data_IF_248910754477
#
_entry.id   IF_248910754477
#
_cell.length_a   1.000
_cell.length_b   1.000
_cell.length_c   1.000
_cell.angle_alpha   90.00
_cell.angle_beta   90.00
_cell.angle_gamma   90.00
#
_symmetry.space_group_name_H-M   'P 1'
#
loop_
_entity.id
_entity.type
_entity.pdbx_description
1 polymer ?
#
# COMPACT_ATOMS: atom_id res chain seq x y z
N UNK A 1 37.26 74.97 66.50
CA UNK A 1 37.48 72.89 65.67
C UNK A 1 36.42 73.33 64.37
N UNK A 2 36.77 73.06 63.20
CA UNK A 2 36.33 72.75 62.06
C UNK A 2 37.18 72.89 60.59
N UNK A 3 37.65 71.72 60.22
CA UNK A 3 38.87 71.44 59.19
C UNK A 3 38.65 70.66 58.37
N UNK A 4 37.82 69.37 58.90
CA UNK A 4 38.20 67.91 58.23
C UNK A 4 37.09 67.54 57.54
N UNK A 5 35.61 68.35 56.96
CA UNK A 5 34.67 67.75 56.03
C UNK A 5 34.96 68.23 54.98
N UNK A 6 35.72 68.58 54.56
CA UNK A 6 35.80 69.25 52.49
C UNK A 6 36.90 67.88 51.94
N UNK A 7 37.82 66.97 52.66
CA UNK A 7 38.35 66.24 52.12
C UNK A 7 37.53 64.80 52.50
N UNK A 8 36.33 64.70 53.81
CA UNK A 8 35.89 63.71 53.74
C UNK A 8 34.42 63.28 52.53
N UNK A 9 34.11 64.67 52.33
CA UNK A 9 33.05 65.09 51.54
C UNK A 9 33.64 64.47 50.13
N UNK A 10 34.58 64.82 49.75
CA UNK A 10 35.51 64.47 48.13
C UNK A 10 35.41 62.74 48.49
N UNK A 11 35.91 61.97 49.36
CA UNK A 11 35.82 60.94 49.46
C UNK A 11 34.75 60.12 49.97
N UNK A 12 33.45 60.20 49.77
CA UNK A 12 32.18 60.08 50.04
C UNK A 12 31.14 60.04 48.57
N UNK A 13 32.05 60.97 47.81
CA UNK A 13 31.28 61.47 46.38
C UNK A 13 32.21 59.97 45.51
N UNK A 14 33.91 60.19 45.56
CA UNK A 14 34.37 58.89 44.92
C UNK A 14 33.76 57.43 45.26
N UNK A 15 33.46 57.14 46.38
CA UNK A 15 32.59 55.83 47.26
C UNK A 15 32.06 55.71 46.34
N UNK A 16 30.82 57.03 46.15
CA UNK A 16 29.31 56.81 45.63
C UNK A 16 29.20 56.66 44.38
N UNK A 17 30.53 57.00 43.32
CA UNK A 17 30.84 56.81 42.16
C UNK A 17 31.36 55.94 41.60
N UNK A 18 31.85 55.20 42.48
CA UNK A 18 32.59 53.33 42.24
C UNK A 18 31.29 52.57 42.55
N UNK A 19 30.88 52.93 43.28
CA UNK A 19 29.57 51.87 43.98
C UNK A 19 28.24 52.38 42.82
N UNK A 20 28.36 53.06 42.30
CA UNK A 20 26.94 53.61 41.20
C UNK A 20 27.78 52.67 39.45
N UNK A 21 29.05 52.80 39.51
CA UNK A 21 30.13 52.07 38.34
C UNK A 21 30.32 50.56 38.60
N UNK A 22 30.16 50.31 39.46
CA UNK A 22 30.16 48.66 40.26
C UNK A 22 28.61 48.12 39.96
N UNK A 23 28.00 48.93 40.36
CA UNK A 23 26.31 48.78 40.39
C UNK A 23 25.98 48.32 38.89
N UNK A 24 26.57 49.39 38.06
CA UNK A 24 25.77 50.02 36.96
C UNK A 24 26.53 48.99 35.83
N UNK A 25 28.21 48.48 36.06
CA UNK A 25 28.07 47.47 35.36
C UNK A 25 28.14 46.28 35.87
N UNK A 26 27.50 45.80 37.01
CA UNK A 26 27.13 44.21 37.45
C UNK A 26 25.76 44.32 36.86
N UNK A 27 24.59 45.39 36.62
CA UNK A 27 23.29 45.49 35.71
C UNK A 27 23.65 45.52 34.34
N UNK A 28 24.86 45.43 33.89
CA UNK A 28 25.39 45.48 32.22
C UNK A 28 25.63 44.01 32.22
N UNK A 29 26.12 43.63 32.95
CA UNK A 29 26.63 42.30 32.92
C UNK A 29 25.33 41.00 32.69
N UNK A 30 24.20 41.59 33.52
CA UNK A 30 22.98 41.06 33.51
C UNK A 30 21.94 41.04 32.87
N UNK A 31 22.31 42.23 31.68
CA UNK A 31 21.62 42.62 30.11
C UNK A 31 21.89 42.24 29.43
N UNK A 32 23.58 41.78 29.09
CA UNK A 32 23.82 41.25 28.06
C UNK A 32 23.42 39.63 28.55
N UNK A 33 22.34 38.95 28.74
CA UNK A 33 21.87 37.69 28.57
C UNK A 33 21.78 38.07 27.28
N UNK A 34 22.56 37.27 26.39
CA UNK A 34 22.04 36.82 25.01
C UNK A 34 21.45 35.70 25.21
N UNK A 35 20.18 36.15 24.90
CA UNK A 35 18.82 34.91 25.35
C UNK A 35 19.10 33.98 24.37
N UNK A 36 19.70 32.62 25.23
CA UNK A 36 19.53 31.63 24.60
C UNK A 36 19.07 30.80 23.16
N UNK A 37 20.28 31.50 22.27
CA UNK A 37 20.83 30.70 20.91
C UNK A 37 21.34 29.39 21.54
N UNK A 38 21.50 28.89 21.86
CA UNK A 38 22.30 27.51 22.52
C UNK A 38 21.04 26.86 22.45
N UNK A 39 19.87 26.47 22.57
CA UNK A 39 18.61 26.01 22.50
C UNK A 39 17.84 25.98 21.40
N UNK A 40 18.28 26.98 19.91
CA UNK A 40 18.45 26.48 18.73
C UNK A 40 19.33 26.47 17.80
N UNK A 41 20.55 25.55 18.76
CA UNK A 41 21.80 25.31 18.29
C UNK A 41 21.51 23.84 18.09
N UNK A 42 21.47 23.08 17.10
CA UNK A 42 21.65 21.81 16.87
C UNK A 42 23.11 21.60 16.16
N UNK A 43 23.62 20.17 16.68
CA UNK A 43 24.67 19.99 15.91
C UNK A 43 24.05 19.32 14.79
N UNK A 44 24.80 19.92 13.38
CA UNK A 44 24.38 19.48 12.17
C UNK A 44 25.07 17.99 12.33
N UNK A 45 24.10 17.01 11.58
CA UNK A 45 24.96 15.28 11.65
C UNK A 45 24.32 15.04 10.20
N UNK A 46 25.26 14.55 9.78
CA UNK A 46 25.10 14.06 8.45
C UNK A 46 24.33 12.58 8.64
N UNK A 47 23.29 12.54 7.47
CA UNK A 47 22.79 10.79 7.59
C UNK A 47 21.77 11.08 6.53
N UNK A 48 21.35 10.04 5.56
CA UNK A 48 20.67 9.33 4.44
C UNK A 48 19.20 9.88 5.07
N UNK A 49 18.35 10.90 4.01
CA UNK A 49 17.02 11.25 3.94
C UNK A 49 16.42 10.20 3.43
N UNK A 50 15.55 9.33 4.33
CA UNK A 50 14.64 8.53 4.13
C UNK A 50 13.29 9.35 3.33
N UNK A 51 13.36 8.95 2.36
CA UNK A 51 11.78 9.43 1.69
C UNK A 51 10.81 7.69 1.69
N UNK A 52 9.84 8.48 2.53
CA UNK A 52 8.77 7.23 2.62
C UNK A 52 7.65 8.05 1.58
N UNK A 53 7.59 6.63 0.89
CA UNK A 53 6.22 6.86 -0.52
C UNK A 53 5.12 5.63 -0.08
N UNK A 54 4.07 6.52 0.15
CA UNK A 54 2.63 5.67 0.43
C UNK A 54 1.74 5.64 -0.67
N UNK A 55 1.67 4.57 -1.51
CA UNK A 55 0.32 4.50 -2.57
C UNK A 55 -0.41 3.40 -2.29
N UNK A 56 -1.39 3.43 -2.99
CA UNK A 56 -2.40 2.52 -2.54
C UNK A 56 -2.69 1.50 -4.17
N UNK A 57 -2.98 0.74 -3.69
CA UNK A 57 -3.15 -0.88 -4.89
C UNK A 57 -4.14 -1.87 -4.68
N UNK A 58 -3.87 -2.66 -5.20
CA UNK A 58 -4.74 -4.03 -5.53
C UNK A 58 -4.19 -5.52 -4.93
N UNK A 59 -4.61 -6.00 -4.03
CA UNK A 59 -4.07 -7.19 -4.08
C UNK A 59 -4.43 -8.49 -4.95
N UNK A 60 -3.43 -8.93 -5.74
CA UNK A 60 -3.86 -9.92 -6.58
C UNK A 60 -3.22 -11.13 -6.37
N UNK A 61 -3.55 -12.40 -7.04
CA UNK A 61 -2.83 -13.15 -7.19
C UNK A 61 -1.44 -13.77 -8.32
N UNK A 62 -0.55 -14.10 -8.63
CA UNK A 62 0.37 -14.31 -9.42
C UNK A 62 -0.28 -15.22 -10.49
N UNK A 63 -0.87 -15.87 -10.02
CA UNK A 63 -1.00 -17.44 -10.58
C UNK A 63 -2.46 -17.72 -10.29
N UNK A 64 -3.15 -17.39 -11.40
CA UNK A 64 -4.77 -17.75 -11.97
C UNK A 64 -5.07 -18.21 -13.18
N UNK A 65 -5.71 -18.92 -12.88
CA UNK A 65 -6.41 -20.07 -15.03
C UNK A 65 -7.57 -19.79 -14.78
N UNK A 66 -7.77 -19.31 -15.80
CA UNK A 66 -9.50 -19.29 -16.76
C UNK A 66 -10.48 -20.63 -16.98
N UNK A 67 -10.81 -20.89 -16.59
CA UNK A 67 -11.77 -22.30 -17.20
C UNK A 67 -12.92 -21.88 -17.86
N UNK A 68 -12.96 -22.37 -19.17
CA UNK A 68 -13.46 -22.28 -20.55
C UNK A 68 -14.43 -23.35 -20.49
N UNK A 69 -15.36 -23.30 -21.10
CA UNK A 69 -16.09 -24.21 -21.88
C UNK A 69 -15.54 -24.83 -23.32
N UNK A 70 -15.45 -26.12 -23.47
CA UNK A 70 -14.90 -26.64 -24.82
C UNK A 70 -15.95 -26.03 -26.12
N UNK A 71 -17.16 -26.02 -25.88
CA UNK A 71 -18.53 -24.92 -26.72
C UNK A 71 -19.23 -24.29 -26.03
N UNK A 72 -20.41 -23.92 -27.38
CA UNK A 72 -21.35 -23.61 -26.57
C UNK A 72 -22.26 -24.23 -26.19
N UNK A 73 -23.39 -23.96 -25.22
CA UNK A 73 -24.49 -24.84 -24.63
C UNK A 73 -24.49 -24.64 -23.49
N UNK A 74 -25.12 -25.67 -21.90
CA UNK A 74 -25.43 -25.28 -20.67
C UNK A 74 -24.46 -25.88 -19.94
N UNK A 75 -24.79 -25.65 -18.57
CA UNK A 75 -24.02 -26.22 -17.70
C UNK A 75 -25.72 -27.32 -16.89
N UNK A 76 -25.07 -28.52 -16.61
CA UNK A 76 -26.18 -29.17 -16.20
C UNK A 76 -26.44 -29.30 -14.75
N UNK A 77 -25.16 -29.50 -14.30
CA UNK A 77 -24.98 -29.87 -12.70
C UNK A 77 -23.52 -29.03 -12.38
N UNK A 78 -23.56 -28.73 -10.97
CA UNK A 78 -22.47 -27.89 -10.60
C UNK A 78 -22.03 -28.45 -9.22
N UNK A 79 -20.68 -29.52 -9.44
CA UNK A 79 -20.56 -30.91 -8.58
C UNK A 79 -19.44 -29.34 -6.74
N UNK A 80 -18.78 -28.64 -7.58
CA UNK A 80 -17.59 -27.55 -6.54
C UNK A 80 -18.49 -26.13 -6.92
N UNK A 81 -18.67 -25.14 -5.64
CA UNK A 81 -18.98 -23.63 -5.86
C UNK A 81 -18.47 -22.76 -5.56
N UNK A 82 -17.70 -22.21 -5.96
CA UNK A 82 -17.04 -20.36 -5.76
C UNK A 82 -16.76 -20.46 -4.02
N UNK A 83 -15.78 -20.30 -3.94
CA UNK A 83 -14.84 -20.22 -2.45
C UNK A 83 -14.65 -21.78 -1.90
N UNK A 84 -14.81 -22.53 -2.74
CA UNK A 84 -14.48 -24.20 -2.64
C UNK A 84 -13.01 -24.07 -3.03
N UNK A 85 -12.22 -24.97 -2.51
CA UNK A 85 -10.69 -25.47 -3.20
C UNK A 85 -11.09 -26.78 -3.65
N UNK A 86 -9.90 -26.73 -4.99
CA UNK A 86 -9.91 -27.75 -6.38
C UNK A 86 -8.90 -28.44 -6.22
N UNK A 87 -8.47 -29.79 -6.70
CA UNK A 87 -7.21 -29.87 -6.95
C UNK A 87 -7.37 -30.45 -8.75
N UNK A 88 -5.64 -30.64 -9.03
CA UNK A 88 -6.15 -30.80 -10.24
C UNK A 88 -6.75 -32.03 -11.07
N UNK A 89 -7.62 -31.81 -12.09
CA UNK A 89 -8.33 -32.52 -12.53
C UNK A 89 -9.34 -33.14 -11.49
N UNK A 90 -9.72 -32.60 -11.09
CA UNK A 90 -10.98 -32.57 -9.67
C UNK A 90 -12.43 -32.25 -11.06
N UNK A 91 -13.27 -32.76 -10.59
CA UNK A 91 -14.78 -32.59 -11.55
C UNK A 91 -15.41 -31.40 -11.13
N UNK A 92 -15.59 -30.06 -11.63
CA UNK A 92 -15.97 -28.86 -10.86
C UNK A 92 -17.47 -28.91 -11.33
N UNK A 93 -17.68 -29.04 -12.68
CA UNK A 93 -19.05 -29.31 -13.27
C UNK A 93 -18.79 -29.91 -14.14
N UNK A 94 -20.53 -30.48 -14.92
CA UNK A 94 -20.68 -31.09 -15.90
C UNK A 94 -21.19 -29.87 -17.15
N UNK A 95 -20.94 -30.05 -18.23
CA UNK A 95 -21.29 -29.31 -19.41
C UNK A 95 -21.88 -30.12 -20.95
N UNK A 96 -23.00 -29.36 -21.15
CA UNK A 96 -23.50 -29.96 -22.47
C UNK A 96 -23.65 -29.23 -23.20
N UNK A 97 -22.79 -29.42 -24.55
CA UNK A 97 -22.18 -28.71 -25.41
C UNK A 97 -24.03 -28.81 -26.69
N UNK A 98 -24.41 -27.88 -27.40
CA UNK A 98 -25.12 -28.02 -28.16
C UNK A 98 -26.52 -26.68 -28.40
N UNK A 99 -27.32 -26.17 -28.99
CA UNK A 99 -28.26 -25.21 -29.14
C UNK A 99 -29.57 -25.50 -27.94
N UNK A 100 -30.29 -26.38 -27.77
CA UNK A 100 -31.41 -26.45 -26.75
C UNK A 100 -30.94 -27.51 -25.70
N UNK A 101 -31.92 -27.46 -24.39
CA UNK A 101 -31.27 -27.88 -22.97
C UNK A 101 -32.04 -29.34 -23.55
N UNK A 102 -33.08 -29.53 -23.52
CA UNK A 102 -34.22 -30.85 -24.01
C UNK A 102 -33.43 -31.62 -24.56
N UNK A 103 -32.75 -31.54 -25.84
CA UNK A 103 -32.31 -33.01 -26.68
C UNK A 103 -31.30 -33.81 -25.89
N UNK A 104 -31.79 -34.94 -25.68
CA UNK A 104 -31.74 -36.13 -24.92
C UNK A 104 -30.34 -37.02 -25.85
N UNK A 105 -30.19 -36.93 -27.16
CA UNK A 105 -28.85 -37.20 -27.65
C UNK A 105 -27.77 -36.34 -27.31
N UNK A 106 -26.86 -36.04 -26.32
CA UNK A 106 -26.07 -35.50 -25.80
C UNK A 106 -25.12 -36.10 -24.83
N UNK A 107 -23.54 -35.94 -25.13
CA UNK A 107 -22.55 -37.10 -24.07
C UNK A 107 -21.75 -35.73 -22.74
N UNK A 108 -22.42 -35.88 -22.15
CA UNK A 108 -21.55 -35.14 -20.77
C UNK A 108 -20.46 -34.76 -20.43
N UNK A 109 -19.73 -33.27 -20.77
CA UNK A 109 -18.28 -33.19 -21.10
C UNK A 109 -18.21 -32.97 -19.77
N UNK A 110 -17.72 -33.26 -18.38
CA UNK A 110 -17.31 -33.13 -17.20
C UNK A 110 -15.94 -32.01 -17.37
N UNK A 111 -15.98 -30.66 -17.02
CA UNK A 111 -15.23 -29.93 -16.71
C UNK A 111 -14.43 -30.03 -15.40
N UNK A 112 -12.81 -30.07 -15.44
CA UNK A 112 -12.34 -30.28 -14.42
C UNK A 112 -11.03 -29.52 -14.83
N UNK A 113 -10.83 -28.79 -13.16
CA UNK A 113 -9.87 -27.74 -12.52
C UNK A 113 -8.48 -28.44 -13.32
N UNK A 114 -7.81 -26.76 -13.82
CA UNK A 114 -6.72 -27.00 -14.75
C UNK A 114 -5.86 -27.57 -14.06
N UNK A 115 -5.48 -26.66 -12.27
CA UNK A 115 -4.66 -26.63 -11.15
C UNK A 115 -5.42 -26.83 -9.97
N UNK A 116 -4.41 -26.89 -8.91
CA UNK A 116 -4.82 -26.66 -7.55
C UNK A 116 -5.18 -25.58 -6.96
N UNK A 117 -5.90 -25.05 -6.49
CA UNK A 117 -6.52 -24.08 -6.45
C UNK A 117 -7.73 -23.25 -5.35
N UNK A 118 -8.04 -21.99 -5.35
CA UNK A 118 -9.23 -21.61 -4.91
C UNK A 118 -10.25 -21.61 -5.99
N UNK A 119 -11.70 -21.95 -5.79
CA UNK A 119 -12.67 -21.27 -7.24
C UNK A 119 -13.03 -19.91 -6.77
N UNK A 120 -12.84 -18.98 -7.48
CA UNK A 120 -13.74 -17.58 -7.64
C UNK A 120 -14.37 -17.31 -9.34
N UNK A 121 -15.11 -17.00 -9.06
CA UNK A 121 -15.81 -15.96 -10.27
C UNK A 121 -14.60 -15.50 -11.40
N UNK A 122 -15.12 -16.19 -12.31
CA UNK A 122 -14.94 -14.45 -13.32
C UNK A 122 -14.97 -13.12 -13.27
N UNK A 123 -13.89 -12.28 -13.36
CA UNK A 123 -13.31 -11.16 -13.12
C UNK A 123 -13.44 -10.46 -14.70
N UNK A 124 -14.87 -10.07 -14.97
CA UNK A 124 -14.23 -9.28 -16.88
C UNK A 124 -14.21 -7.94 -16.34
N UNK A 125 -12.70 -7.43 -17.05
CA UNK A 125 -12.27 -6.29 -17.75
C UNK A 125 -13.85 -5.19 -17.64
N UNK A 126 -14.67 -5.39 -18.09
CA UNK A 126 -15.29 -4.36 -18.88
C UNK A 126 -16.50 -4.08 -18.17
N UNK A 127 -16.28 -4.59 -16.85
CA UNK A 127 -17.69 -4.35 -15.81
C UNK A 127 -18.87 -4.83 -15.80
N UNK A 128 -19.07 -6.13 -17.16
CA UNK A 128 -20.33 -6.51 -17.16
C UNK A 128 -20.50 -7.31 -15.45
N UNK A 129 -21.41 -7.36 -15.33
CA UNK A 129 -22.32 -8.28 -14.36
C UNK A 129 -21.83 -9.22 -14.32
N UNK A 130 -20.54 -10.44 -14.35
CA UNK A 130 -20.30 -11.49 -14.43
C UNK A 130 -21.48 -12.25 -13.54
N UNK A 131 -23.04 -13.08 -14.15
CA UNK A 131 -23.71 -13.28 -13.47
C UNK A 131 -23.14 -14.85 -12.91
N UNK A 132 -23.60 -15.43 -12.13
CA UNK A 132 -22.96 -16.15 -11.31
C UNK A 132 -23.42 -17.66 -11.64
N UNK A 133 -22.37 -18.71 -11.62
CA UNK A 133 -22.92 -19.57 -12.71
C UNK A 133 -23.68 -20.69 -12.08
N UNK A 134 -25.09 -21.12 -12.48
CA UNK A 134 -26.17 -21.65 -11.96
C UNK A 134 -26.10 -23.02 -13.36
N UNK A 135 -26.97 -24.22 -12.27
CA UNK A 135 -27.31 -25.12 -12.71
C UNK A 135 -28.49 -24.82 -14.10
N UNK A 136 -28.86 -24.93 -15.29
CA UNK A 136 -29.42 -24.65 -16.62
C UNK A 136 -28.88 -23.28 -17.24
N UNK A 137 -27.52 -22.33 -16.54
CA UNK A 137 -27.26 -21.12 -17.44
C UNK A 137 -26.63 -22.06 -18.61
N UNK A 138 -27.29 -20.91 -19.30
CA UNK A 138 -26.76 -21.21 -21.37
C UNK A 138 -25.19 -20.32 -21.18
N UNK A 139 -24.68 -20.68 -22.08
CA UNK A 139 -22.91 -20.30 -22.42
C UNK A 139 -23.08 -20.37 -24.03
N UNK A 140 -22.95 -18.53 -24.47
CA UNK A 140 -23.11 -18.61 -25.72
C UNK A 140 -21.80 -18.86 -26.42
N UNK A 141 -20.36 -18.77 -25.87
CA UNK A 141 -19.26 -18.91 -25.99
C UNK A 141 -18.36 -19.70 -25.70
N UNK A 142 -17.46 -20.55 -26.47
CA UNK A 142 -16.29 -21.11 -25.52
C UNK A 142 -15.49 -20.42 -24.94
N UNK A 143 -15.03 -18.75 -25.55
CA UNK A 143 -14.32 -17.74 -25.23
C UNK A 143 -15.17 -17.14 -23.80
N UNK A 144 -16.16 -17.89 -23.12
CA UNK A 144 -16.78 -17.19 -21.96
C UNK A 144 -16.50 -17.95 -20.76
N UNK A 145 -15.55 -17.17 -19.58
CA UNK A 145 -15.23 -18.00 -18.70
C UNK A 145 -16.14 -18.08 -17.67
N UNK A 146 -16.09 -19.44 -17.24
CA UNK A 146 -17.03 -19.74 -16.36
C UNK A 146 -16.58 -20.06 -15.17
N UNK A 147 -15.48 -19.88 -14.77
CA UNK A 147 -14.85 -20.29 -13.29
C UNK A 147 -13.61 -19.81 -13.77
N UNK A 148 -12.93 -19.38 -12.27
CA UNK A 148 -11.51 -18.82 -12.29
C UNK A 148 -11.24 -19.97 -11.03
N UNK A 149 -9.72 -20.64 -11.65
CA UNK A 149 -8.55 -20.98 -10.25
C UNK A 149 -7.81 -20.31 -9.68
N UNK A 150 -7.55 -19.73 -8.83
CA UNK A 150 -6.59 -18.92 -8.22
C UNK A 150 -6.08 -19.80 -7.40
N UNK A 151 -4.35 -19.62 -6.76
CA UNK A 151 -3.37 -19.89 -5.96
C UNK A 151 -3.19 -18.90 -5.06
N UNK A 152 -3.89 -19.16 -3.93
CA UNK A 152 -3.49 -18.10 -2.88
C UNK A 152 -2.19 -18.16 -2.18
N UNK A 153 -1.02 -19.16 -2.73
CA UNK A 153 0.16 -19.26 -1.70
C UNK A 153 0.93 -18.12 -2.40
N UNK A 154 1.02 -17.47 -3.88
CA UNK A 154 1.71 -16.66 -4.04
C UNK A 154 0.83 -15.02 -4.21
N UNK A 155 0.69 -14.25 -3.59
CA UNK A 155 0.34 -12.81 -3.82
C UNK A 155 1.07 -11.94 -4.18
N UNK A 156 0.59 -11.10 -4.88
CA UNK A 156 1.24 -9.97 -5.38
C UNK A 156 0.13 -8.61 -5.27
N UNK A 157 0.71 -7.39 -5.12
CA UNK A 157 0.39 -5.75 -5.08
C UNK A 157 0.44 -5.14 -6.32
N UNK A 158 -0.33 -5.47 -7.09
CA UNK A 158 -0.34 -4.20 -8.11
C UNK A 158 -0.24 -2.86 -7.96
N UNK A 159 0.61 -1.82 -7.66
CA UNK A 159 0.82 -0.48 -7.73
C UNK A 159 0.93 0.36 -8.67
N UNK A 160 0.11 1.63 -8.42
CA UNK A 160 0.22 2.23 -9.51
C UNK A 160 1.00 3.44 -8.94
N UNK A 161 2.23 3.80 -9.36
CA UNK A 161 3.13 4.50 -9.38
C UNK A 161 3.51 5.92 -10.45
N UNK A 162 3.24 6.86 -9.57
CA UNK A 162 3.20 8.41 -10.42
C UNK A 162 5.08 8.22 -11.08
N UNK A 163 4.67 8.79 -12.79
CA UNK A 163 6.39 8.58 -13.38
C UNK A 163 7.01 9.55 -12.71
N UNK A 164 7.00 10.79 -12.17
CA UNK A 164 7.78 11.36 -11.25
C UNK A 164 8.60 10.49 -10.44
N UNK A 165 7.96 9.98 -9.39
CA UNK A 165 8.60 8.83 -8.43
C UNK A 165 9.28 7.13 -8.73
N UNK A 166 8.95 7.21 -10.00
CA UNK A 166 9.52 5.65 -10.41
C UNK A 166 10.97 5.62 -10.11
N UNK A 167 11.30 6.67 -10.53
CA UNK A 167 13.08 6.72 -10.94
C UNK A 167 13.41 6.58 -9.09
N UNK A 168 12.48 6.71 -8.04
CA UNK A 168 13.59 6.52 -6.70
C UNK A 168 13.46 4.79 -6.38
N UNK A 169 12.41 4.20 -7.48
CA UNK A 169 11.92 2.57 -6.79
C UNK A 169 13.36 1.88 -7.42
N UNK A 170 13.68 0.60 -6.99
CA UNK A 170 14.32 -0.36 -7.23
C UNK A 170 14.13 -1.90 -7.23
N UNK A 171 14.65 -2.57 -7.85
CA UNK A 171 14.48 -4.08 -7.70
C UNK A 171 14.69 -4.23 -6.23
N UNK A 172 14.20 -4.88 -5.82
CA UNK A 172 14.28 -5.85 -4.51
C UNK A 172 14.13 -4.84 -2.79
N UNK A 173 13.67 -3.61 -3.47
CA UNK A 173 13.45 -2.10 -2.30
C UNK A 173 12.13 -3.24 -1.19
N UNK A 174 12.72 -2.82 -0.05
CA UNK A 174 11.44 -3.67 0.97
C UNK A 174 9.95 -2.09 1.34
N UNK A 175 9.31 -2.90 1.41
CA UNK A 175 8.08 -2.03 1.31
C UNK A 175 7.14 -3.19 2.60
N UNK A 176 6.84 -2.10 3.29
CA UNK A 176 5.40 -2.15 3.97
C UNK A 176 3.89 -1.82 3.78
N UNK A 177 3.23 -2.74 3.73
CA UNK A 177 2.18 -3.35 2.97
C UNK A 177 1.04 -3.02 4.24
N UNK A 178 -0.11 -2.33 4.35
CA UNK A 178 -0.97 -2.61 5.06
C UNK A 178 -2.55 -2.30 4.15
N UNK A 179 -3.43 -3.40 5.07
CA UNK A 179 -4.63 -3.57 4.26
C UNK A 179 -5.96 -2.87 4.75
N UNK A 180 -6.64 -2.32 4.16
CA UNK A 180 -7.49 -1.65 5.04
C UNK A 180 -8.83 -2.84 5.68
N UNK A 181 -8.64 -3.74 5.18
CA UNK A 181 -9.57 -5.48 5.50
C UNK A 181 -9.07 -5.74 6.95
N UNK A 182 -7.77 -5.54 7.29
CA UNK A 182 -6.95 -5.90 8.59
C UNK A 182 -6.29 -4.81 8.97
N UNK A 183 -7.06 -4.32 10.11
CA UNK A 183 -6.03 -2.39 10.35
C UNK A 183 -4.94 -3.21 11.36
N UNK A 184 -4.00 -2.37 11.46
CA UNK A 184 -3.15 -2.74 12.46
C UNK A 184 -2.30 -3.96 12.42
N UNK A 185 -2.24 -4.91 10.89
CA UNK A 185 -1.30 -5.68 10.67
C UNK A 185 -0.47 -5.03 9.55
N UNK A 186 0.80 -5.32 9.75
CA UNK A 186 1.58 -4.79 9.02
C UNK A 186 2.77 -6.12 8.03
N UNK A 187 2.89 -6.00 7.07
CA UNK A 187 3.18 -7.40 5.94
C UNK A 187 4.40 -6.79 5.09
N UNK A 188 5.33 -7.36 5.71
CA UNK A 188 6.71 -7.20 4.46
C UNK A 188 6.52 -7.70 3.43
N UNK A 189 6.76 -6.88 2.35
CA UNK A 189 7.16 -7.20 0.96
C UNK A 189 8.31 -6.81 0.67
N UNK A 190 8.53 -6.82 -0.76
CA UNK A 190 9.88 -6.54 -1.86
C UNK A 190 9.36 -6.24 -2.97
N UNK A 191 10.31 -5.30 -3.72
CA UNK A 191 9.65 -4.84 -5.20
C UNK A 191 10.08 -6.44 -5.79
N UNK A 192 9.31 -6.87 -6.27
CA UNK A 192 9.69 -8.12 -7.38
C UNK A 192 10.08 -7.47 -8.80
N UNK A 193 8.84 -6.58 -9.56
CA UNK A 193 9.02 -6.39 -10.95
C UNK A 193 8.51 -4.50 -10.91
N UNK A 194 9.55 -4.19 -11.32
CA UNK A 194 8.64 -2.88 -12.36
C UNK A 194 8.46 -3.30 -13.78
N UNK A 195 6.91 -2.67 -13.94
CA UNK A 195 6.81 -2.74 -15.30
C UNK A 195 7.39 -2.30 -16.23
N UNK A 196 8.05 -2.44 -17.29
CA UNK A 196 8.76 -2.10 -18.66
C UNK A 196 8.07 -0.54 -19.29
N UNK A 197 6.72 -0.61 -19.18
CA UNK A 197 5.91 0.43 -20.16
C UNK A 197 4.49 0.99 -18.97
N UNK A 198 4.63 2.39 -18.95
CA UNK A 198 3.65 2.86 -18.33
C UNK A 198 2.23 2.55 -19.01
N UNK A 199 1.40 2.82 -17.65
CA UNK A 199 -0.10 2.70 -18.31
C UNK A 199 -0.55 4.41 -18.98
N UNK A 200 -1.03 4.98 -19.41
CA UNK A 200 -1.98 6.08 -19.65
C UNK A 200 -3.21 6.06 -19.62
N UNK A 201 -3.85 6.69 -18.31
CA UNK A 201 -4.67 6.55 -17.91
C UNK A 201 -6.00 7.93 -19.44
N UNK A 202 -6.13 6.93 -20.03
CA UNK A 202 -6.67 7.80 -21.05
C UNK A 202 -8.41 8.44 -20.42
N UNK A 203 -8.49 10.00 -19.98
CA UNK A 203 -9.47 10.20 -19.62
C UNK A 203 -11.13 9.81 -20.57
#
# INVERSE_FOLDING_TARGET
>A
MRKTIKPAFWVLILALLCAASYTGYRRYKKMSVRQDIADFLRTVEQGDLKLDLQESGELVSRDSVDVFPPSKGFIIEILKKEGEYVKKSEKIMTFKGGERIDSTQYVPVPIVASRDGLLTRCISRYGASDEEVREGKRVDSAATCITRIVDMKTLAVNLKISEIDIFKLKLNMPVTLTFTAIPGEKFSGKIDVIAPMAETKSS
#
